data_IF_002379762587
#
_entry.id   IF_002379762587
#
_cell.length_a   1.000
_cell.length_b   1.000
_cell.length_c   1.000
_cell.angle_alpha   90.00
_cell.angle_beta   90.00
_cell.angle_gamma   90.00
#
_symmetry.space_group_name_H-M   'P 1'
#
loop_
_entity.id
_entity.type
_entity.pdbx_description
1 polymer ?
#
# COMPACT_ATOMS: atom_id res chain seq x y z
N UNK A 1 -6.96 -3.34 -0.08
CA UNK A 1 -6.64 -4.42 1.18
C UNK A 1 -8.24 -4.78 1.70
N UNK A 2 -8.94 -3.38 2.39
CA UNK A 2 -9.84 -3.56 2.94
C UNK A 2 -11.34 -3.86 2.18
N UNK A 3 -11.52 -3.32 0.78
CA UNK A 3 -12.54 -4.11 -0.29
C UNK A 3 -12.54 -5.64 0.18
N UNK A 4 -11.39 -6.04 -0.10
CA UNK A 4 -11.53 -7.90 -0.46
C UNK A 4 -11.84 -8.17 0.89
N UNK A 5 -11.51 -7.39 2.06
CA UNK A 5 -12.16 -8.14 3.41
C UNK A 5 -13.79 -7.45 3.82
N UNK A 6 -14.13 -6.44 3.11
CA UNK A 6 -15.38 -6.19 3.28
C UNK A 6 -16.38 -7.00 2.37
N UNK A 7 -16.03 -7.32 1.34
CA UNK A 7 -16.75 -7.94 0.00
C UNK A 7 -17.50 -9.20 0.35
N UNK A 8 -16.97 -10.41 0.94
CA UNK A 8 -17.77 -11.29 1.49
C UNK A 8 -18.86 -11.09 2.58
N UNK A 9 -18.51 -10.08 3.69
CA UNK A 9 -19.43 -9.76 4.35
C UNK A 9 -20.52 -8.93 3.82
N UNK A 10 -20.30 -8.37 2.66
CA UNK A 10 -21.12 -7.79 2.39
C UNK A 10 -22.07 -8.87 1.03
N UNK A 11 -21.58 -10.17 1.25
CA UNK A 11 -22.54 -11.27 -0.38
C UNK A 11 -21.71 -10.43 -1.34
N UNK A 12 -20.71 -9.94 -1.56
CA UNK A 12 -20.11 -9.81 -3.04
C UNK A 12 -19.19 -11.00 -3.36
N UNK A 13 -19.47 -11.63 -4.45
CA UNK A 13 -18.85 -12.65 -5.00
C UNK A 13 -17.31 -12.26 -5.48
N UNK A 14 -16.09 -12.70 -5.28
CA UNK A 14 -14.87 -12.14 -5.56
C UNK A 14 -14.54 -12.89 -6.76
N UNK A 15 -15.18 -12.52 -7.88
CA UNK A 15 -14.80 -12.99 -9.40
C UNK A 15 -13.62 -12.35 -9.68
N UNK A 16 -13.26 -12.46 -11.13
CA UNK A 16 -12.10 -11.70 -11.62
C UNK A 16 -12.65 -10.35 -12.44
N UNK A 17 -14.18 -10.29 -12.43
CA UNK A 17 -14.50 -8.90 -13.29
C UNK A 17 -14.56 -8.06 -11.52
N UNK A 18 -14.82 -8.38 -10.33
CA UNK A 18 -14.78 -7.54 -9.32
C UNK A 18 -13.38 -7.12 -9.26
N UNK A 19 -11.83 -8.12 -9.66
CA UNK A 19 -11.06 -7.98 -9.03
C UNK A 19 -10.26 -6.46 -10.23
N UNK A 20 -10.40 -7.01 -11.41
CA UNK A 20 -10.11 -5.93 -12.58
C UNK A 20 -10.91 -4.64 -12.11
N UNK A 21 -12.36 -4.46 -12.08
CA UNK A 21 -12.75 -3.55 -11.16
C UNK A 21 -11.93 -2.66 -10.06
N UNK A 22 -12.05 -3.15 -9.36
CA UNK A 22 -11.15 -3.26 -7.91
C UNK A 22 -9.90 -2.32 -8.28
N UNK A 23 -8.97 -3.11 -8.90
CA UNK A 23 -8.05 -2.44 -9.04
C UNK A 23 -7.89 -1.20 -10.11
N UNK A 24 -9.16 -1.08 -11.11
CA UNK A 24 -9.10 0.03 -11.67
C UNK A 24 -8.84 1.20 -10.97
N UNK A 25 -10.13 1.19 -9.94
CA UNK A 25 -10.93 1.90 -8.92
C UNK A 25 -9.51 2.78 -8.27
N UNK A 26 -8.89 1.60 -7.84
CA UNK A 26 -8.20 1.83 -6.55
C UNK A 26 -7.34 2.46 -7.16
N UNK A 27 -6.47 2.69 -8.41
CA UNK A 27 -5.10 3.38 -9.43
C UNK A 27 -5.93 4.21 -9.09
N UNK A 28 -6.94 4.91 -9.83
CA UNK A 28 -7.92 6.04 -9.81
C UNK A 28 -7.81 6.97 -8.33
N UNK A 29 -8.20 5.77 -7.55
CA UNK A 29 -8.47 6.79 -6.23
C UNK A 29 -7.53 7.31 -5.98
N UNK A 30 -6.18 6.61 -5.67
CA UNK A 30 -4.79 6.88 -5.27
C UNK A 30 -4.12 8.21 -5.64
N UNK A 31 -4.96 8.92 -6.36
CA UNK A 31 -4.75 10.26 -7.11
C UNK A 31 -4.65 11.17 -6.57
N UNK A 32 -6.38 10.53 -6.00
CA UNK A 32 -7.30 11.98 -5.48
C UNK A 32 -6.86 11.83 -3.52
N UNK A 33 -6.31 10.77 -3.50
CA UNK A 33 -5.92 10.80 -2.09
C UNK A 33 -4.86 11.28 -2.13
N UNK A 34 -3.85 11.26 -2.57
CA UNK A 34 -2.71 11.84 -3.00
C UNK A 34 -2.39 13.37 -1.81
N UNK A 35 -1.18 13.41 -0.63
CA UNK A 35 -1.16 14.47 0.05
C UNK A 35 -2.52 14.86 1.22
N UNK A 36 -3.52 14.03 1.12
CA UNK A 36 -4.33 14.10 2.64
C UNK A 36 -3.98 13.30 3.91
N UNK A 37 -4.43 13.84 4.94
CA UNK A 37 -3.86 13.68 6.24
C UNK A 37 -4.81 12.11 6.30
N UNK A 38 -4.64 10.99 7.43
CA UNK A 38 -5.33 10.03 6.94
C UNK A 38 -5.38 9.29 5.68
N UNK A 39 -4.68 9.25 5.10
CA UNK A 39 -4.88 8.70 3.87
C UNK A 39 -5.20 7.34 3.64
N UNK A 40 -5.33 6.38 4.76
CA UNK A 40 -5.80 4.53 4.50
C UNK A 40 -7.17 4.94 4.77
N UNK A 41 -7.18 5.62 5.48
CA UNK A 41 -8.75 5.28 6.28
C UNK A 41 -9.77 6.43 5.07
N UNK A 42 -9.50 7.53 4.81
CA UNK A 42 -10.16 8.11 2.88
C UNK A 42 -10.04 7.73 1.95
N UNK A 43 -8.42 7.08 1.79
CA UNK A 43 -8.48 6.05 0.48
C UNK A 43 -9.70 4.94 0.78
N UNK A 44 -9.90 4.41 2.06
CA UNK A 44 -10.99 3.08 1.90
C UNK A 44 -12.48 3.54 1.89
N UNK A 45 -12.36 4.62 2.54
CA UNK A 45 -13.78 4.92 2.39
C UNK A 45 -14.23 5.43 0.85
N UNK A 46 -13.37 6.19 0.32
CA UNK A 46 -13.67 6.05 -1.29
C UNK A 46 -14.07 5.09 -2.04
N UNK A 47 -12.96 3.95 -1.79
CA UNK A 47 -12.89 2.85 -2.72
C UNK A 47 -13.95 1.96 -1.88
N UNK A 48 -14.43 2.24 -0.65
CA UNK A 48 -15.82 0.88 -0.65
C UNK A 48 -16.90 1.92 -1.61
N UNK A 49 -17.13 3.57 -1.05
CA UNK A 49 -18.35 4.04 -1.88
C UNK A 49 -18.25 3.95 -3.41
N UNK A 50 -17.03 4.13 -3.64
CA UNK A 50 -17.06 3.89 -5.40
C UNK A 50 -17.75 2.71 -5.97
N UNK A 51 -17.26 1.37 -5.09
CA UNK A 51 -17.62 -0.44 -5.42
C UNK A 51 -18.86 -0.02 -5.19
N UNK A 52 -19.92 0.11 -4.39
CA UNK A 52 -21.10 0.33 -3.78
C UNK A 52 -21.17 -0.47 -2.50
N UNK A 53 -19.69 -0.45 -2.04
CA UNK A 53 -19.65 -1.38 -0.46
C UNK A 53 -20.11 -0.73 0.65
N UNK A 54 -20.64 -1.29 1.50
CA UNK A 54 -21.06 -0.84 2.78
C UNK A 54 -19.61 0.16 3.56
N UNK A 55 -19.49 0.97 3.36
CA UNK A 55 -18.68 2.12 4.53
C UNK A 55 -18.78 1.75 5.74
N UNK A 56 -19.82 1.42 6.33
CA UNK A 56 -19.81 1.53 8.13
C UNK A 56 -19.02 0.15 8.42
N UNK A 57 -19.06 -0.75 7.33
CA UNK A 57 -17.89 -2.04 7.69
C UNK A 57 -16.92 -1.62 7.73
N UNK A 58 -16.04 -0.55 7.30
CA UNK A 58 -15.01 -0.17 7.55
C UNK A 58 -14.82 0.39 9.08
N UNK A 59 -15.58 0.96 9.44
CA UNK A 59 -16.05 1.12 11.07
C UNK A 59 -15.56 -0.34 11.86
N UNK A 60 -15.57 -1.19 11.46
CA UNK A 60 -15.33 -2.53 12.29
C UNK A 60 -13.74 -3.43 12.25
N UNK A 61 -13.46 -2.75 11.13
CA UNK A 61 -11.76 -3.24 10.87
C UNK A 61 -11.16 -1.93 10.99
N UNK A 62 -11.29 -0.90 11.82
CA UNK A 62 -10.57 -0.14 12.47
C UNK A 62 -10.19 -0.96 13.88
N UNK A 63 -10.19 -2.02 14.84
CA UNK A 63 -9.95 -2.13 15.65
C UNK A 63 -8.69 -3.44 14.95
N UNK A 64 -8.58 -3.47 13.71
CA UNK A 64 -7.43 -4.31 13.13
C UNK A 64 -6.72 -3.48 12.43
N UNK A 65 -7.18 -2.33 12.24
CA UNK A 65 -6.32 -1.39 11.20
C UNK A 65 -4.82 -1.51 11.73
N UNK A 66 -4.11 -1.17 12.93
CA UNK A 66 -3.14 -1.30 13.48
C UNK A 66 -2.14 -2.30 12.80
N UNK A 67 -2.42 -3.64 13.07
CA UNK A 67 -2.08 -4.56 12.14
C UNK A 67 -1.73 -4.80 10.75
N UNK A 68 -2.59 -4.11 9.93
CA UNK A 68 -2.88 -3.97 8.56
C UNK A 68 -2.08 -2.74 8.09
N UNK A 69 -1.82 -1.04 8.89
CA UNK A 69 -1.23 -0.40 8.55
C UNK A 69 0.45 -0.35 8.60
N UNK A 70 0.55 -1.93 9.55
CA UNK A 70 1.66 -1.98 9.77
C UNK A 70 2.17 -2.87 8.73
N UNK A 71 1.82 -3.44 7.97
CA UNK A 71 2.19 -4.51 7.07
C UNK A 71 2.30 -3.57 5.76
N UNK A 72 1.04 -2.51 5.79
CA UNK A 72 1.26 -2.00 4.43
C UNK A 72 2.60 -0.73 4.51
N UNK A 73 2.51 -0.61 5.79
CA UNK A 73 4.26 0.18 5.95
C UNK A 73 5.61 -0.69 5.52
N UNK A 74 5.47 -1.75 5.96
CA UNK A 74 6.09 -2.41 5.34
C UNK A 74 6.93 -3.18 4.37
N UNK A 75 5.74 -3.25 3.48
CA UNK A 75 5.20 -3.00 2.13
C UNK A 75 6.01 -1.90 1.07
N UNK A 76 5.25 -0.45 1.28
CA UNK A 76 5.69 0.37 0.97
C UNK A 76 7.43 0.58 1.28
N UNK A 77 7.80 0.39 2.20
CA UNK A 77 9.46 0.59 2.93
C UNK A 77 10.07 -0.34 1.96
N UNK A 78 9.67 -1.21 1.58
CA UNK A 78 10.36 -2.04 0.93
C UNK A 78 10.20 -2.58 -0.66
N UNK A 79 9.50 -1.75 -1.01
CA UNK A 79 8.95 -0.89 -2.62
C UNK A 79 9.49 0.02 -2.96
N UNK A 80 9.77 1.03 -1.48
CA UNK A 80 11.12 2.22 -2.18
C UNK A 80 12.65 1.93 -2.10
N UNK A 81 12.94 0.43 -1.00
CA UNK A 81 14.37 0.14 -1.29
C UNK A 81 14.56 -0.43 -2.82
N UNK A 82 13.40 -1.37 -3.40
CA UNK A 82 13.32 -2.09 -4.65
C UNK A 82 13.19 -0.99 -5.78
N UNK A 83 12.58 -0.16 -5.56
CA UNK A 83 12.41 1.08 -6.41
C UNK A 83 14.32 1.89 -7.00
N UNK A 84 14.50 2.61 -6.03
CA UNK A 84 15.90 3.01 -5.94
C UNK A 84 16.63 2.01 -6.15
N UNK A 85 16.87 1.07 -5.63
CA UNK A 85 18.14 0.04 -6.22
C UNK A 85 18.12 -0.27 -7.64
N UNK A 86 16.91 -0.51 -8.32
CA UNK A 86 16.39 -0.41 -9.33
C UNK A 86 16.39 0.33 -10.24
N UNK A 87 16.37 1.67 -9.54
CA UNK A 87 16.44 2.93 -10.62
C UNK A 87 18.11 3.34 -10.41
N UNK A 88 19.17 3.06 -9.55
CA UNK A 88 20.14 3.32 -9.39
C UNK A 88 20.60 2.05 -10.23
N UNK A 89 20.59 0.79 -10.65
CA UNK A 89 21.09 -0.12 -11.54
C UNK A 89 20.75 0.66 -12.96
N UNK A 90 19.59 0.88 -13.46
CA UNK A 90 19.50 1.12 -14.80
C UNK A 90 19.87 2.35 -15.09
N UNK A 91 19.89 3.54 -14.20
CA UNK A 91 20.76 4.51 -14.13
C UNK A 91 22.46 4.51 -14.35
N UNK A 92 23.05 3.43 -14.33
CA UNK A 92 24.21 3.38 -13.95
C UNK A 92 24.98 4.47 -12.70
N UNK A 93 23.99 4.88 -11.87
CA UNK A 93 24.34 5.08 -10.31
C UNK A 93 24.48 4.32 -9.57
N UNK A 94 24.59 3.01 -9.30
CA UNK A 94 24.68 1.96 -8.50
C UNK A 94 26.47 1.61 -8.21
N UNK A 95 26.16 1.88 -6.98
CA UNK A 95 27.72 2.24 -6.40
C UNK A 95 27.76 0.47 -5.42
N UNK A 96 28.83 -0.26 -6.30
CA UNK A 96 28.89 -1.66 -5.87
C UNK A 96 29.69 -1.42 -4.91
N UNK A 97 30.91 -1.17 -4.50
CA UNK A 97 32.19 -0.66 -3.72
C UNK A 97 31.09 -0.69 -2.42
N UNK A 98 30.56 0.30 -2.48
CA UNK A 98 29.89 0.90 -1.22
C UNK A 98 28.72 -0.40 -0.96
N UNK A 99 27.87 -0.76 -1.85
CA UNK A 99 27.49 -1.94 -1.30
C UNK A 99 27.64 -3.41 -1.02
N UNK A 100 29.29 -3.69 -1.11
CA UNK A 100 29.78 -4.63 -0.77
C UNK A 100 31.36 -4.70 0.06
N UNK A 101 30.96 -3.27 0.73
CA UNK A 101 31.99 -2.83 2.09
C UNK A 101 31.30 -3.01 3.43
N UNK A 102 32.38 -3.65 4.18
CA UNK A 102 32.18 -4.17 4.92
C UNK A 102 32.34 -3.14 6.48
N UNK A 103 32.14 -1.69 6.02
CA UNK A 103 32.38 -0.91 6.50
C UNK A 103 31.47 0.03 7.04
N UNK A 104 30.68 -0.63 8.61
CA UNK A 104 29.78 -0.80 9.23
C UNK A 104 29.80 0.72 10.04
N UNK A 105 30.80 1.53 9.91
CA UNK A 105 31.55 2.95 10.33
C UNK A 105 30.46 3.91 10.18
N UNK A 106 29.26 3.80 9.31
CA UNK A 106 28.71 4.57 8.78
C UNK A 106 26.99 4.08 9.55
N UNK A 107 27.25 3.42 9.68
CA UNK A 107 25.96 2.34 11.09
C UNK A 107 25.92 2.30 11.91
N UNK A 108 26.92 2.87 12.71
CA UNK A 108 27.18 2.65 13.90
C UNK A 108 27.68 3.98 14.97
N UNK A 109 27.34 5.21 13.85
CA UNK A 109 27.57 6.61 14.46
C UNK A 109 26.75 7.49 15.18
N UNK A 110 25.33 6.23 15.29
CA UNK A 110 24.32 7.14 16.12
C UNK A 110 24.10 6.51 17.64
#
# INVERSE_FOLDING_TARGET
MLAIMVAPVANVEIDLQFIVTLIAVVIISSFGVAGVGGGATFASILVLSTLNLPVALAGVLISVEPLIDMGRTALNVNDSMLAGTGTAKLTKHWDKDTFESNDNAALTSH
#
